data_IF_917845161074
#
_entry.id   IF_917845161074
#
_cell.length_a   1.000
_cell.length_b   1.000
_cell.length_c   1.000
_cell.angle_alpha   90.00
_cell.angle_beta   90.00
_cell.angle_gamma   90.00
#
_symmetry.space_group_name_H-M   'P 1'
#
loop_
_entity.id
_entity.type
_entity.pdbx_description
1 polymer ?
#
# COMPACT_ATOMS: atom_id res chain seq x y z
N UNK A 1 24.16 -45.77 -45.28
CA UNK A 1 24.37 -44.35 -45.72
C UNK A 1 22.27 -43.89 -45.79
N UNK A 2 21.98 -42.60 -45.31
CA UNK A 2 22.21 -41.60 -44.96
C UNK A 2 23.07 -41.10 -43.31
N UNK A 3 23.92 -40.40 -42.98
CA UNK A 3 24.18 -39.04 -42.87
C UNK A 3 23.12 -38.40 -41.81
N UNK A 4 23.30 -37.49 -41.04
CA UNK A 4 24.73 -36.73 -40.45
C UNK A 4 23.68 -35.71 -39.14
N UNK A 5 24.80 -36.45 -38.22
CA UNK A 5 25.80 -35.25 -37.51
C UNK A 5 24.43 -34.49 -36.74
N UNK A 6 25.20 -33.75 -35.29
CA UNK A 6 26.39 -33.69 -35.25
C UNK A 6 25.42 -32.88 -33.72
N UNK A 7 25.81 -33.23 -32.22
CA UNK A 7 27.21 -32.69 -31.25
C UNK A 7 26.34 -31.91 -30.13
N UNK A 8 27.88 -32.12 -29.05
CA UNK A 8 28.00 -31.48 -27.90
C UNK A 8 26.99 -32.05 -26.72
N UNK A 9 27.90 -32.65 -25.90
CA UNK A 9 28.64 -32.22 -24.87
C UNK A 9 28.09 -31.42 -23.60
N UNK A 10 27.61 -31.81 -22.52
CA UNK A 10 29.04 -31.08 -21.23
C UNK A 10 27.86 -31.40 -19.81
N UNK A 11 28.47 -32.41 -19.02
CA UNK A 11 28.86 -32.29 -18.15
C UNK A 11 28.08 -32.17 -16.79
N UNK A 12 28.30 -32.87 -15.70
CA UNK A 12 28.19 -33.27 -14.29
C UNK A 12 27.75 -32.46 -13.37
N UNK A 13 27.94 -32.51 -12.05
CA UNK A 13 26.88 -33.57 -11.51
C UNK A 13 26.32 -32.66 -9.88
N UNK A 14 25.05 -32.56 -9.80
CA UNK A 14 24.41 -31.77 -8.62
C UNK A 14 24.74 -32.38 -7.41
N UNK A 15 26.26 -32.07 -6.64
CA UNK A 15 25.88 -32.49 -5.46
C UNK A 15 24.99 -32.26 -4.49
N UNK A 16 24.63 -33.40 -3.66
CA UNK A 16 23.88 -33.36 -2.04
C UNK A 16 24.65 -33.65 -1.74
N UNK A 17 25.12 -33.00 -0.60
CA UNK A 17 25.20 -33.12 0.77
C UNK A 17 24.92 -31.63 1.29
N UNK A 18 23.52 -32.11 2.33
CA UNK A 18 24.02 -32.82 3.98
C UNK A 18 23.25 -31.68 4.88
N UNK A 19 22.36 -31.98 5.47
CA UNK A 19 22.16 -31.56 6.75
C UNK A 19 21.66 -29.57 6.82
N UNK A 20 20.43 -29.91 6.97
CA UNK A 20 19.88 -29.12 7.92
C UNK A 20 20.19 -29.24 9.59
N UNK A 21 20.87 -27.91 10.05
CA UNK A 21 20.95 -27.43 11.22
C UNK A 21 19.68 -26.94 11.74
N UNK A 22 19.03 -27.18 12.89
CA UNK A 22 17.86 -26.95 13.78
C UNK A 22 18.62 -26.06 14.61
N UNK A 23 18.08 -24.62 14.47
CA UNK A 23 18.75 -23.41 15.19
C UNK A 23 17.62 -22.34 15.76
N UNK A 24 17.10 -22.55 16.35
CA UNK A 24 15.87 -22.01 17.46
C UNK A 24 17.05 -20.60 17.59
N UNK A 25 16.52 -19.67 17.08
CA UNK A 25 17.18 -18.15 17.90
C UNK A 25 16.08 -17.26 17.84
N UNK A 26 15.51 -17.18 18.83
CA UNK A 26 14.97 -15.77 18.83
C UNK A 26 15.87 -14.61 18.27
N UNK A 27 15.08 -13.70 17.82
CA UNK A 27 15.48 -12.31 17.33
C UNK A 27 14.08 -11.45 17.87
N UNK A 28 13.68 -11.50 18.71
CA UNK A 28 12.80 -10.65 19.51
C UNK A 28 13.66 -9.22 20.05
N UNK A 29 13.78 -8.74 19.08
CA UNK A 29 14.75 -6.79 19.83
C UNK A 29 14.78 -6.34 18.12
N UNK A 30 13.90 -5.50 18.40
CA UNK A 30 13.81 -4.27 17.52
C UNK A 30 12.49 -3.50 16.98
N UNK A 31 11.80 -2.63 18.50
CA UNK A 31 11.51 -1.04 18.76
C UNK A 31 10.78 -1.22 19.58
N UNK A 32 11.20 -1.28 20.80
CA UNK A 32 10.12 -0.84 22.07
C UNK A 32 10.98 -0.21 22.82
N UNK A 33 11.97 0.66 23.05
CA UNK A 33 12.55 1.24 23.69
C UNK A 33 12.84 2.86 23.52
N UNK A 34 12.18 3.36 23.58
CA UNK A 34 12.27 5.28 23.60
C UNK A 34 10.67 5.77 23.88
N UNK A 35 10.37 5.89 25.18
CA UNK A 35 9.64 7.23 25.49
C UNK A 35 8.65 6.97 26.79
N UNK A 36 9.73 6.94 27.99
CA UNK A 36 8.50 7.11 29.21
C UNK A 36 9.39 7.88 30.29
N UNK A 37 9.23 9.08 30.17
CA UNK A 37 9.90 10.25 30.83
C UNK A 37 9.83 11.60 30.83
N UNK A 38 7.92 12.24 30.62
CA UNK A 38 7.88 13.45 30.94
C UNK A 38 6.31 13.28 31.67
N UNK A 39 6.22 13.51 33.17
CA UNK A 39 5.17 13.81 34.13
C UNK A 39 4.78 15.29 33.54
N UNK A 40 3.44 14.93 32.86
CA UNK A 40 3.08 16.45 32.13
C UNK A 40 1.72 16.04 33.18
N UNK A 41 1.45 16.97 34.10
CA UNK A 41 0.65 17.37 34.64
C UNK A 41 -0.68 17.45 34.48
N UNK A 42 -1.47 17.00 33.49
CA UNK A 42 -3.15 17.31 32.90
C UNK A 42 -3.84 18.35 33.63
N UNK A 43 -4.05 19.67 34.12
CA UNK A 43 -5.29 19.84 34.99
C UNK A 43 -6.50 19.33 34.10
N UNK A 44 -7.36 19.18 34.57
CA UNK A 44 -8.91 18.81 33.71
C UNK A 44 -9.23 20.06 34.01
N UNK A 45 -9.54 20.04 32.48
CA UNK A 45 -11.11 21.09 32.22
C UNK A 45 -12.44 20.31 33.32
N UNK A 46 -12.73 21.07 33.81
CA UNK A 46 -14.37 20.70 34.42
C UNK A 46 -14.74 21.59 33.62
N UNK A 47 -16.13 20.74 33.10
CA UNK A 47 -17.33 21.80 32.94
C UNK A 47 -18.19 22.04 34.25
N UNK A 48 -18.75 23.05 34.39
CA UNK A 48 -19.68 23.64 35.35
C UNK A 48 -20.46 25.21 35.65
N UNK A 49 -21.25 24.72 34.87
CA UNK A 49 -21.85 26.24 35.23
C UNK A 49 -22.29 26.46 36.82
N UNK A 50 -21.56 27.65 36.62
CA UNK A 50 -22.27 28.48 38.16
C UNK A 50 -23.10 29.38 37.79
N UNK A 51 -24.44 29.55 37.98
CA UNK A 51 -25.97 30.59 38.52
C UNK A 51 -25.11 31.25 39.76
N UNK A 52 -24.88 32.56 39.51
CA UNK A 52 -24.89 33.16 41.23
C UNK A 52 -24.69 34.99 40.92
N UNK A 53 -25.42 35.41 40.81
CA UNK A 53 -25.78 36.80 42.00
C UNK A 53 -24.83 38.18 41.36
N UNK A 54 -25.36 39.13 41.40
CA UNK A 54 -24.76 40.18 41.31
C UNK A 54 -24.81 40.77 42.49
N UNK A 55 -23.50 41.17 43.16
CA UNK A 55 -23.02 41.80 44.28
C UNK A 55 -22.63 43.42 43.95
N UNK A 56 -23.20 44.31 42.95
CA UNK A 56 -23.04 45.62 43.59
C UNK A 56 -23.28 46.12 44.70
N UNK A 57 -21.71 46.02 45.50
CA UNK A 57 -22.15 46.70 46.52
C UNK A 57 -20.47 46.78 47.50
N UNK A 58 -20.39 48.29 47.12
CA UNK A 58 -19.79 48.73 48.01
C UNK A 58 -18.56 48.64 48.94
N UNK A 59 -17.31 49.87 47.90
CA UNK A 59 -16.25 49.92 48.97
C UNK A 59 -15.80 51.22 48.00
N UNK A 60 -16.11 52.36 48.72
CA UNK A 60 -15.43 53.47 49.00
C UNK A 60 -14.84 53.66 49.89
N UNK A 61 -13.50 53.02 49.88
CA UNK A 61 -12.83 53.29 51.15
C UNK A 61 -11.32 54.04 50.88
N UNK A 62 -10.61 54.91 51.17
CA UNK A 62 -9.56 55.87 50.87
C UNK A 62 -8.80 56.19 50.23
N UNK A 63 -8.35 57.16 49.32
CA UNK A 63 -7.17 57.32 48.29
C UNK A 63 -6.09 56.81 49.34
N UNK A 64 -5.17 56.18 49.11
CA UNK A 64 -3.72 55.82 48.77
C UNK A 64 -3.09 55.43 47.28
N UNK A 65 -2.52 56.72 46.53
CA UNK A 65 -2.30 56.44 45.62
C UNK A 65 -1.24 56.03 45.50
N UNK A 66 -1.09 54.11 45.68
CA UNK A 66 -0.07 52.95 45.15
C UNK A 66 0.49 53.38 44.37
N UNK A 67 1.71 53.66 44.34
CA UNK A 67 2.90 54.03 42.84
C UNK A 67 2.03 52.72 41.84
N UNK A 68 1.65 52.53 41.03
CA UNK A 68 1.71 52.08 39.63
C UNK A 68 2.57 50.74 39.92
N UNK A 69 2.07 49.47 40.47
CA UNK A 69 3.14 48.67 40.67
C UNK A 69 3.87 47.95 39.29
N UNK A 70 4.97 48.55 38.66
CA UNK A 70 5.33 48.00 37.47
C UNK A 70 5.33 46.51 37.71
N UNK A 71 4.76 46.27 36.91
CA UNK A 71 4.52 44.47 36.50
C UNK A 71 5.65 43.92 36.43
N UNK A 72 6.67 43.82 37.43
CA UNK A 72 8.14 43.37 36.60
C UNK A 72 7.90 41.22 36.34
N UNK A 73 8.08 41.15 34.93
CA UNK A 73 7.83 39.35 34.56
C UNK A 73 8.92 38.54 35.68
N UNK A 74 8.48 37.31 35.93
CA UNK A 74 9.25 36.12 36.95
C UNK A 74 10.83 36.38 35.66
N UNK A 75 11.79 35.79 36.14
CA UNK A 75 12.85 35.26 35.50
C UNK A 75 12.79 34.20 34.19
N UNK A 76 13.00 35.11 33.16
CA UNK A 76 12.80 33.93 31.72
C UNK A 76 11.82 34.63 30.93
N UNK A 77 11.12 35.05 31.85
CA UNK A 77 9.67 35.57 30.75
C UNK A 77 10.08 37.06 30.73
N UNK A 78 9.77 37.31 29.19
CA UNK A 78 9.40 38.59 28.39
C UNK A 78 8.06 39.18 28.38
N UNK A 79 7.94 40.40 28.32
CA UNK A 79 6.64 41.29 28.32
C UNK A 79 6.36 40.92 26.49
N UNK A 80 5.83 40.32 25.94
CA UNK A 80 5.73 40.64 24.48
C UNK A 80 4.40 41.76 23.86
N UNK A 81 4.72 42.11 23.42
CA UNK A 81 4.05 42.92 22.43
C UNK A 81 2.35 42.45 22.37
N UNK A 82 1.25 42.96 22.46
CA UNK A 82 -0.11 42.29 22.37
C UNK A 82 0.26 42.08 20.80
N UNK A 83 0.70 42.38 19.89
CA UNK A 83 0.69 42.56 18.30
C UNK A 83 1.72 40.96 18.03
N UNK A 84 2.42 40.97 18.47
CA UNK A 84 3.58 39.50 18.77
C UNK A 84 3.04 38.12 18.96
N UNK A 85 2.07 38.26 20.82
CA UNK A 85 0.77 37.77 20.88
C UNK A 85 -0.31 37.05 20.46
N UNK A 86 -0.73 38.03 19.56
CA UNK A 86 -1.42 37.84 18.24
C UNK A 86 -1.18 37.31 16.69
N UNK A 87 0.07 37.50 16.83
CA UNK A 87 0.69 36.90 15.92
C UNK A 87 1.19 35.35 15.99
N UNK A 88 1.43 35.22 16.83
CA UNK A 88 1.91 34.13 17.20
C UNK A 88 0.43 32.90 18.13
N UNK A 89 -0.32 33.11 18.21
CA UNK A 89 -1.58 32.94 18.33
C UNK A 89 -2.20 32.52 17.02
N UNK A 90 -2.16 33.71 16.08
CA UNK A 90 -2.54 33.06 14.45
C UNK A 90 -1.59 32.04 14.04
N UNK A 91 -0.32 31.98 14.31
CA UNK A 91 0.61 30.95 13.56
C UNK A 91 -0.44 29.63 13.85
N UNK A 92 0.21 29.26 15.54
CA UNK A 92 -0.37 28.09 16.57
C UNK A 92 -1.93 27.25 15.91
N UNK A 93 -2.71 28.65 15.54
CA UNK A 93 -4.24 28.08 15.24
C UNK A 93 -4.13 27.60 13.65
N UNK A 94 -3.07 28.38 12.84
CA UNK A 94 -2.79 27.85 11.84
C UNK A 94 -2.17 26.65 11.60
N UNK A 95 -1.23 26.08 12.56
CA UNK A 95 -0.16 25.01 12.17
C UNK A 95 -1.15 23.66 13.06
N UNK A 96 -2.40 24.19 14.13
CA UNK A 96 -3.37 23.30 14.55
C UNK A 96 -4.28 22.81 13.94
N UNK A 97 -4.76 23.74 12.87
CA UNK A 97 -5.16 23.61 11.72
C UNK A 97 -4.83 22.47 10.40
N UNK A 98 -3.08 22.70 10.09
CA UNK A 98 -2.52 22.16 9.50
C UNK A 98 -2.36 20.39 10.32
N UNK A 99 -1.95 20.45 11.35
CA UNK A 99 -1.90 19.06 11.81
C UNK A 99 -2.94 18.49 12.21
N UNK A 100 -3.85 18.85 12.38
CA UNK A 100 -5.85 18.23 12.13
C UNK A 100 -5.94 17.56 10.79
N UNK A 101 -5.32 18.58 9.72
CA UNK A 101 -5.54 17.75 8.32
C UNK A 101 -4.51 16.80 8.21
N UNK A 102 -3.43 16.76 8.35
CA UNK A 102 -2.74 16.05 8.65
C UNK A 102 -3.00 14.45 9.29
N UNK A 103 -3.30 14.71 10.34
CA UNK A 103 -4.02 13.39 11.24
C UNK A 103 -4.99 12.94 10.82
N UNK A 104 -6.01 13.71 9.84
CA UNK A 104 -6.80 13.29 9.20
C UNK A 104 -6.67 12.31 8.17
N UNK A 105 -5.98 12.89 7.10
CA UNK A 105 -4.84 12.56 5.94
C UNK A 105 -4.39 10.75 5.99
N UNK A 106 -3.86 10.88 7.59
CA UNK A 106 -2.92 10.26 8.20
C UNK A 106 -3.71 9.10 8.15
N UNK A 107 -4.45 8.79 9.22
CA UNK A 107 -5.97 8.13 9.79
C UNK A 107 -7.02 7.76 8.35
N UNK A 108 -7.27 8.28 7.24
CA UNK A 108 -7.98 8.02 5.71
C UNK A 108 -6.60 7.30 5.18
N UNK A 109 -5.37 7.26 5.32
CA UNK A 109 -4.59 5.96 4.60
C UNK A 109 -4.11 4.76 5.00
N UNK A 110 -4.41 5.18 6.34
CA UNK A 110 -3.88 3.97 7.38
C UNK A 110 -5.90 2.82 7.47
N UNK A 111 -6.57 3.78 7.43
CA UNK A 111 -8.29 2.66 6.63
C UNK A 111 -7.64 2.26 5.56
N UNK A 112 -7.56 3.06 4.44
CA UNK A 112 -7.35 2.68 2.94
C UNK A 112 -6.23 1.35 2.70
N UNK A 113 -5.35 1.50 3.70
CA UNK A 113 -4.05 0.01 3.78
C UNK A 113 -4.77 -0.71 4.30
N UNK A 114 -5.63 -0.57 4.96
CA UNK A 114 -6.63 -2.03 6.15
C UNK A 114 -7.34 -2.17 4.97
N UNK A 115 -8.14 -1.43 4.69
CA UNK A 115 -9.23 -2.33 3.37
C UNK A 115 -8.51 -2.81 2.61
N UNK A 116 -7.34 -2.29 1.77
CA UNK A 116 -5.97 -3.01 0.78
C UNK A 116 -6.26 -4.20 1.40
N UNK A 117 -5.54 -4.31 2.63
CA UNK A 117 -4.82 -5.58 3.40
C UNK A 117 -5.62 -6.94 3.12
N UNK A 118 -6.77 -6.54 3.68
CA UNK A 118 -8.36 -7.23 3.82
C UNK A 118 -8.95 -7.69 2.55
N UNK A 119 -8.66 -7.37 1.59
CA UNK A 119 -8.89 -7.52 0.14
C UNK A 119 -8.46 -8.28 -0.63
N UNK A 120 -6.56 -7.69 -0.37
CA UNK A 120 -5.43 -8.74 -0.85
C UNK A 120 -5.83 -10.18 0.06
N UNK A 121 -5.83 -10.02 1.21
CA UNK A 121 -6.25 -11.22 1.99
C UNK A 121 -7.03 -12.14 1.81
N UNK A 122 -8.54 -11.17 1.40
CA UNK A 122 -9.59 -12.37 0.60
C UNK A 122 -9.13 -13.05 -0.72
N UNK A 123 -8.65 -12.24 -1.29
CA UNK A 123 -8.64 -12.61 -3.18
C UNK A 123 -7.57 -13.82 -2.90
N UNK A 124 -6.34 -13.60 -2.27
CA UNK A 124 -5.83 -14.69 -1.55
C UNK A 124 -6.00 -15.83 -1.17
N UNK A 125 -7.22 -15.86 0.13
CA UNK A 125 -7.73 -17.46 0.42
C UNK A 125 -8.58 -17.87 -1.06
N UNK A 126 -9.09 -16.66 -1.50
CA UNK A 126 -10.21 -17.40 -2.58
C UNK A 126 -9.20 -18.13 -3.99
N UNK A 127 -8.32 -17.93 -4.34
CA UNK A 127 -7.57 -18.67 -5.31
C UNK A 127 -6.71 -19.81 -4.52
N UNK A 128 -6.20 -20.12 -2.60
CA UNK A 128 -6.38 -20.86 -2.45
C UNK A 128 -7.38 -22.03 -2.45
N UNK A 129 -8.51 -21.39 -2.30
CA UNK A 129 -9.64 -22.26 -1.99
C UNK A 129 -9.53 -22.69 -3.87
N UNK A 130 -9.27 -22.28 -4.71
CA UNK A 130 -9.69 -22.58 -6.23
C UNK A 130 -8.60 -23.74 -6.19
N UNK A 131 -7.60 -23.44 -6.09
CA UNK A 131 -6.24 -24.70 -6.03
C UNK A 131 -6.47 -25.82 -5.33
N UNK A 132 -7.33 -25.68 -4.53
CA UNK A 132 -7.15 -27.11 -3.74
C UNK A 132 -8.39 -27.51 -4.44
N UNK A 133 -9.58 -27.10 -4.66
CA UNK A 133 -10.54 -27.62 -5.33
C UNK A 133 -10.13 -28.09 -6.87
N UNK A 134 -9.04 -27.52 -7.72
CA UNK A 134 -8.50 -28.03 -8.34
C UNK A 134 -7.77 -29.53 -8.64
N UNK A 135 -6.70 -29.28 -7.05
CA UNK A 135 -6.16 -30.32 -7.02
C UNK A 135 -6.81 -31.81 -6.30
N UNK A 136 -8.06 -31.29 -5.76
CA UNK A 136 -8.83 -32.96 -5.18
C UNK A 136 -9.61 -33.35 -6.94
N UNK A 137 -9.68 -32.40 -7.38
CA UNK A 137 -10.41 -32.74 -9.02
C UNK A 137 -9.33 -33.95 -9.78
N UNK A 138 -8.44 -33.57 -9.65
CA UNK A 138 -7.27 -34.15 -10.52
C UNK A 138 -6.65 -35.88 -10.07
N UNK A 139 -6.92 -34.96 -8.47
CA UNK A 139 -6.73 -36.53 -7.55
C UNK A 139 -7.81 -37.30 -8.25
N UNK A 140 -8.90 -37.02 -8.61
CA UNK A 140 -10.20 -38.19 -8.51
C UNK A 140 -10.14 -38.29 -9.66
N UNK A 141 -9.63 -37.82 -10.72
CA UNK A 141 -9.30 -37.82 -12.43
C UNK A 141 -7.93 -38.58 -12.68
N UNK A 142 -6.79 -39.01 -11.77
CA UNK A 142 -5.74 -39.61 -11.96
C UNK A 142 -6.00 -41.09 -11.00
N UNK A 143 -7.01 -41.09 -9.99
CA UNK A 143 -7.79 -42.21 -9.58
C UNK A 143 -8.88 -42.81 -10.74
N UNK A 144 -9.14 -42.37 -11.39
CA UNK A 144 -10.40 -42.93 -12.10
C UNK A 144 -9.52 -43.51 -13.62
N UNK A 145 -8.43 -42.62 -13.76
CA UNK A 145 -7.41 -43.00 -15.21
C UNK A 145 -6.52 -44.28 -14.52
N UNK A 146 -6.05 -44.81 -13.34
CA UNK A 146 -5.74 -45.81 -12.53
C UNK A 146 -6.60 -46.90 -12.84
N UNK A 147 -7.96 -47.03 -12.19
CA UNK A 147 -9.30 -47.59 -12.06
C UNK A 147 -9.32 -48.29 -13.49
N UNK A 148 -9.41 -47.40 -14.75
CA UNK A 148 -10.03 -47.90 -16.48
C UNK A 148 -8.64 -48.52 -16.62
N UNK A 149 -7.79 -47.81 -16.22
CA UNK A 149 -6.09 -48.62 -16.70
C UNK A 149 -6.36 -50.46 -16.19
N UNK A 150 -6.39 -50.15 -15.29
CA UNK A 150 -6.50 -51.35 -13.91
C UNK A 150 -7.57 -52.28 -14.80
N UNK A 151 -8.88 -51.88 -15.49
CA UNK A 151 -10.31 -52.51 -15.70
C UNK A 151 -9.85 -53.23 -16.93
N UNK A 152 -9.17 -52.41 -17.81
CA UNK A 152 -8.85 -52.64 -19.39
C UNK A 152 -7.73 -53.54 -19.50
N UNK A 153 -6.66 -53.28 -18.75
CA UNK A 153 -5.76 -54.25 -18.17
C UNK A 153 -6.18 -56.12 -17.60
N UNK A 154 -7.07 -56.18 -16.90
CA UNK A 154 -7.45 -57.24 -16.55
C UNK A 154 -8.43 -58.01 -18.04
N UNK A 155 -9.31 -56.98 -18.39
CA UNK A 155 -9.79 -57.73 -19.54
C UNK A 155 -9.22 -58.11 -20.63
N UNK A 156 -7.89 -57.31 -21.11
CA UNK A 156 -6.87 -58.05 -22.02
C UNK A 156 -6.04 -59.38 -21.57
N UNK A 157 -6.04 -59.30 -19.88
CA UNK A 157 -5.82 -60.74 -19.78
C UNK A 157 -6.83 -61.50 -19.92
N UNK A 158 -7.96 -61.48 -19.60
CA UNK A 158 -9.05 -62.64 -19.75
C UNK A 158 -8.89 -63.12 -21.22
N UNK A 159 -9.06 -61.84 -22.31
CA UNK A 159 -9.03 -62.10 -23.71
C UNK A 159 -7.91 -63.41 -23.67
N UNK A 160 -6.97 -62.83 -23.56
CA UNK A 160 -5.70 -63.64 -23.96
C UNK A 160 -5.51 -65.16 -23.35
N UNK A 161 -6.25 -65.34 -22.20
CA UNK A 161 -6.61 -66.52 -21.48
C UNK A 161 -7.45 -67.57 -21.75
N UNK A 162 -8.44 -66.32 -22.81
CA UNK A 162 -9.05 -67.27 -23.24
C UNK A 162 -9.21 -67.54 -24.88
N UNK A 163 -8.26 -66.71 -25.24
CA UNK A 163 -7.65 -67.17 -26.52
C UNK A 163 -6.80 -68.81 -26.85
N UNK A 164 -6.24 -68.56 -25.60
CA UNK A 164 -4.88 -69.36 -25.23
C UNK A 164 -6.06 -70.66 -24.84
N UNK A 165 -6.59 -70.83 -24.53
CA UNK A 165 -7.90 -72.10 -23.54
C UNK A 165 -8.38 -72.55 -25.04
N UNK A 166 -8.80 -71.71 -26.21
CA UNK A 166 -8.91 -71.84 -26.99
C UNK A 166 -8.41 -72.37 -28.32
N UNK A 167 -7.01 -72.13 -28.37
CA UNK A 167 -5.94 -73.35 -28.96
C UNK A 167 -5.78 -74.07 -28.52
N UNK A 168 -5.42 -74.11 -27.21
CA UNK A 168 -5.57 -75.71 -26.76
C UNK A 168 -6.85 -76.43 -27.06
N UNK A 169 -7.61 -76.28 -27.07
CA UNK A 169 -8.59 -77.31 -27.40
C UNK A 169 -8.62 -77.42 -28.55
N UNK A 170 -8.65 -76.07 -29.91
CA UNK A 170 -8.53 -76.67 -31.23
C UNK A 170 -7.26 -77.58 -31.61
N UNK A 171 -5.97 -77.43 -30.41
CA UNK A 171 -5.06 -78.40 -31.11
C UNK A 171 -5.53 -79.65 -30.82
N UNK A 172 -6.11 -80.36 -29.07
CA UNK A 172 -6.77 -81.59 -28.55
C UNK A 172 -7.79 -82.13 -29.64
N UNK A 173 -8.58 -80.98 -30.29
CA UNK A 173 -9.33 -81.61 -31.73
C UNK A 173 -9.14 -81.89 -32.56
N UNK A 174 -7.99 -81.16 -33.09
CA UNK A 174 -6.99 -81.60 -34.02
C UNK A 174 -6.46 -82.93 -34.18
N UNK A 175 -5.55 -83.25 -32.84
CA UNK A 175 -5.07 -84.42 -32.64
C UNK A 175 -6.06 -85.77 -32.51
N UNK A 176 -7.39 -85.24 -31.97
CA UNK A 176 -8.14 -86.27 -32.27
C UNK A 176 -8.71 -86.51 -33.05
N UNK A 177 -8.75 -85.47 -34.43
CA UNK A 177 -9.56 -86.01 -35.59
C UNK A 177 -8.69 -86.57 -36.48
N UNK A 178 -7.02 -86.45 -36.11
CA UNK A 178 -5.84 -87.29 -37.42
C UNK A 178 -6.34 -88.63 -36.71
N UNK A 179 -6.46 -89.04 -35.23
CA UNK A 179 -6.74 -90.38 -34.93
C UNK A 179 -8.07 -90.99 -35.27
N UNK A 180 -9.12 -90.06 -35.69
CA UNK A 180 -10.27 -90.74 -35.87
C UNK A 180 -10.46 -90.69 -37.51
N UNK A 181 -9.58 -90.07 -38.14
CA UNK A 181 -9.20 -90.10 -39.59
C UNK A 181 -9.11 -91.18 -39.64
N UNK A 182 -7.79 -91.91 -38.90
CA UNK A 182 -7.28 -93.36 -39.16
C UNK A 182 -7.92 -94.40 -38.85
N UNK A 183 -9.33 -94.29 -37.81
CA UNK A 183 -10.28 -95.03 -37.88
C UNK A 183 -11.33 -95.03 -38.58
N UNK A 184 -11.43 -94.17 -39.33
CA UNK A 184 -13.04 -93.91 -39.95
C UNK A 184 -12.84 -94.44 -41.65
N UNK A 185 -12.12 -95.24 -42.27
CA UNK A 185 -12.08 -95.91 -43.29
C UNK A 185 -13.18 -97.39 -43.27
N UNK A 186 -13.77 -97.99 -42.64
CA UNK A 186 -14.80 -99.07 -42.55
C UNK A 186 -15.97 -98.57 -42.04
N UNK A 187 -16.77 -98.89 -43.06
CA UNK A 187 -18.45 -99.21 -42.76
C UNK A 187 -19.21 -98.41 -42.70
N UNK A 188 -20.40 -98.07 -43.57
CA UNK A 188 -21.70 -97.75 -43.82
C UNK A 188 -22.16 -99.20 -43.14
N UNK A 189 -23.29 -99.19 -42.99
CA UNK A 189 -24.76 -99.42 -43.35
C UNK A 189 -25.99 -98.91 -42.88
N UNK A 190 -26.51 -98.14 -44.21
CA UNK A 190 -27.86 -98.76 -44.16
C UNK A 190 -29.18 -98.63 -42.94
N UNK A 191 -29.92 -97.28 -43.26
CA UNK A 191 -31.23 -97.28 -42.85
C UNK A 191 -32.40 -98.34 -42.28
N UNK A 192 -33.05 -98.49 -41.51
CA UNK A 192 -34.21 -98.66 -41.58
C UNK A 192 -34.86 -97.98 -40.57
N UNK A 193 -36.62 -97.28 -41.09
CA UNK A 193 -37.78 -96.51 -40.76
C UNK A 193 -38.72 -97.87 -40.48
N UNK A 194 -39.58 -97.66 -39.31
CA UNK A 194 -40.86 -97.70 -39.96
C UNK A 194 -41.75 -96.97 -39.14
N UNK A 195 -42.77 -96.29 -39.72
CA UNK A 195 -43.54 -95.57 -39.71
C UNK A 195 -44.88 -96.26 -38.34
N UNK A 196 -44.88 -95.67 -37.73
CA UNK A 196 -45.96 -96.01 -36.24
C UNK A 196 -47.08 -94.86 -35.99
N UNK A 197 -48.49 -94.93 -36.02
CA UNK A 197 -49.10 -94.69 -35.59
C UNK A 197 -49.81 -92.66 -35.74
N UNK A 198 -50.84 -92.67 -36.49
CA UNK A 198 -51.68 -91.31 -37.00
C UNK A 198 -52.01 -90.51 -35.98
N UNK A 199 -52.19 -91.10 -34.36
CA UNK A 199 -52.51 -90.97 -33.40
C UNK A 199 -51.52 -89.64 -32.42
N UNK A 200 -50.05 -90.94 -32.42
CA UNK A 200 -49.16 -90.03 -31.32
C UNK A 200 -48.33 -88.94 -32.66
N UNK A 201 -48.10 -89.53 -33.63
CA UNK A 201 -47.58 -88.19 -34.32
C UNK A 201 -48.96 -86.78 -34.11
N UNK A 202 -49.64 -87.01 -34.28
CA UNK A 202 -50.70 -85.76 -34.51
C UNK A 202 -50.52 -84.91 -32.98
N UNK A 203 -50.80 -85.90 -31.62
CA UNK A 203 -50.33 -85.43 -30.64
C UNK A 203 -48.30 -84.44 -30.53
N UNK A 204 -47.50 -85.64 -30.83
CA UNK A 204 -46.28 -84.92 -31.10
C UNK A 204 -46.44 -83.12 -31.60
N UNK A 205 -46.73 -83.31 -33.28
CA UNK A 205 -47.17 -82.07 -33.69
C UNK A 205 -47.65 -81.42 -32.66
N UNK A 206 -48.88 -81.42 -32.14
CA UNK A 206 -49.22 -80.06 -31.05
C UNK A 206 -48.55 -80.14 -30.44
N UNK A 207 -48.07 -80.76 -29.32
CA UNK A 207 -46.95 -80.35 -28.67
C UNK A 207 -45.94 -79.23 -29.19
N UNK A 208 -45.41 -80.03 -30.26
CA UNK A 208 -44.34 -79.00 -31.11
C UNK A 208 -45.14 -77.63 -31.55
N UNK A 209 -46.13 -77.66 -31.80
CA UNK A 209 -46.66 -76.29 -32.06
C UNK A 209 -47.39 -75.48 -30.86
N UNK A 210 -47.32 -76.51 -29.61
CA UNK A 210 -47.85 -75.19 -28.27
C UNK A 210 -46.35 -74.71 -28.12
N UNK A 211 -45.14 -75.50 -27.81
CA UNK A 211 -43.66 -75.67 -28.14
C UNK A 211 -43.51 -73.72 -28.37
N UNK A 212 -43.49 -73.67 -29.62
CA UNK A 212 -43.56 -72.57 -31.02
C UNK A 212 -44.02 -71.32 -30.41
N UNK A 213 -45.57 -71.76 -29.83
CA UNK A 213 -46.42 -70.78 -28.93
C UNK A 213 -45.86 -70.18 -28.16
N UNK A 214 -45.12 -70.63 -27.21
CA UNK A 214 -44.09 -70.23 -26.19
C UNK A 214 -43.40 -69.52 -26.44
N UNK A 215 -42.74 -69.78 -27.51
CA UNK A 215 -41.27 -69.52 -27.96
C UNK A 215 -41.58 -68.26 -28.43
N UNK A 216 -42.87 -68.39 -29.45
CA UNK A 216 -43.31 -66.92 -29.87
C UNK A 216 -43.50 -66.09 -29.21
N UNK A 217 -44.60 -66.04 -27.88
CA UNK A 217 -44.85 -65.29 -26.78
C UNK A 217 -43.54 -64.81 -26.17
N UNK A 218 -42.80 -65.89 -25.48
CA UNK A 218 -41.31 -65.50 -25.13
C UNK A 218 -40.77 -64.40 -25.95
N UNK A 219 -40.44 -64.58 -27.51
CA UNK A 219 -39.71 -63.92 -27.94
C UNK A 219 -40.19 -62.68 -28.24
N UNK A 220 -41.97 -62.51 -28.32
CA UNK A 220 -42.34 -61.22 -27.80
C UNK A 220 -41.80 -60.70 -26.99
N UNK A 221 -41.99 -60.80 -25.89
CA UNK A 221 -41.95 -60.24 -24.58
C UNK A 221 -40.12 -59.46 -24.37
N UNK A 222 -39.33 -60.60 -24.80
CA UNK A 222 -38.12 -59.84 -25.12
C UNK A 222 -37.87 -58.40 -25.99
N UNK A 223 -38.27 -58.85 -27.17
CA UNK A 223 -38.38 -57.66 -28.17
C UNK A 223 -38.97 -56.94 -27.86
N UNK A 224 -40.07 -57.23 -26.32
CA UNK A 224 -40.90 -55.51 -26.22
C UNK A 224 -39.89 -54.90 -24.91
N UNK A 225 -39.54 -56.00 -24.28
CA UNK A 225 -38.35 -55.76 -23.21
C UNK A 225 -37.14 -54.37 -23.71
N UNK A 226 -36.77 -55.42 -25.01
CA UNK A 226 -35.62 -54.66 -25.27
C UNK A 226 -36.11 -53.39 -26.00
N UNK A 227 -37.06 -52.81 -26.66
CA UNK A 227 -37.63 -51.98 -27.32
C UNK A 227 -37.84 -50.60 -26.14
N UNK A 228 -38.63 -51.48 -24.75
CA UNK A 228 -38.16 -50.65 -23.44
C UNK A 228 -37.28 -49.70 -23.16
N UNK A 229 -35.95 -50.51 -23.05
CA UNK A 229 -34.96 -50.43 -22.51
C UNK A 229 -34.09 -49.78 -23.71
N UNK A 230 -34.22 -49.83 -25.03
CA UNK A 230 -33.76 -48.94 -25.97
C UNK A 230 -34.25 -46.97 -25.79
N UNK A 231 -35.90 -47.14 -25.91
CA UNK A 231 -35.91 -46.41 -25.33
C UNK A 231 -36.01 -45.23 -23.66
N UNK A 232 -35.37 -45.69 -23.07
CA UNK A 232 -35.22 -45.92 -22.07
C UNK A 232 -33.86 -44.89 -22.04
N UNK A 233 -32.70 -45.76 -22.85
CA UNK A 233 -31.40 -45.26 -22.99
C UNK A 233 -32.00 -44.09 -24.28
N UNK A 234 -32.73 -44.03 -24.46
CA UNK A 234 -33.03 -42.86 -25.85
C UNK A 234 -33.25 -41.64 -25.54
N UNK A 235 -33.99 -41.56 -24.46
CA UNK A 235 -34.55 -40.76 -23.74
C UNK A 235 -33.22 -39.80 -21.90
N UNK A 236 -32.47 -41.08 -21.70
CA UNK A 236 -31.40 -40.78 -20.87
C UNK A 236 -30.36 -39.98 -21.79
N UNK A 237 -29.96 -40.48 -23.24
CA UNK A 237 -28.68 -39.72 -23.71
C UNK A 237 -29.55 -38.50 -24.36
N UNK A 238 -30.65 -39.01 -24.55
CA UNK A 238 -31.58 -36.98 -24.95
C UNK A 238 -31.30 -35.64 -23.91
N UNK A 239 -31.38 -36.28 -22.68
CA UNK A 239 -31.21 -35.70 -20.86
C UNK A 239 -29.92 -35.29 -20.86
N UNK A 240 -28.78 -36.06 -21.30
CA UNK A 240 -27.60 -35.92 -20.74
C UNK A 240 -27.40 -34.87 -22.35
N UNK A 241 -28.07 -34.70 -23.43
CA UNK A 241 -27.85 -33.48 -24.76
C UNK A 241 -28.06 -32.20 -23.86
N UNK A 242 -29.07 -32.62 -23.68
CA UNK A 242 -29.64 -30.92 -23.01
C UNK A 242 -29.15 -30.71 -21.73
N UNK A 243 -29.02 -31.73 -20.54
CA UNK A 243 -27.86 -30.90 -19.79
C UNK A 243 -26.74 -30.12 -20.36
N UNK A 244 -25.74 -30.70 -21.21
CA UNK A 244 -24.58 -30.48 -21.91
C UNK A 244 -24.73 -29.43 -22.83
N UNK A 245 -26.40 -28.87 -23.11
CA UNK A 245 -26.71 -27.29 -24.00
C UNK A 245 -26.87 -26.44 -22.56
N UNK A 246 -27.25 -26.95 -21.68
CA UNK A 246 -27.52 -26.25 -20.44
C UNK A 246 -26.28 -25.40 -19.83
N UNK A 247 -25.39 -26.53 -19.72
CA UNK A 247 -23.88 -26.42 -19.20
C UNK A 247 -23.38 -25.39 -19.88
N UNK A 248 -23.44 -25.89 -21.42
CA UNK A 248 -22.97 -24.67 -21.90
C UNK A 248 -23.27 -22.93 -22.13
N UNK A 249 -24.56 -22.85 -21.98
CA UNK A 249 -25.42 -21.72 -22.18
C UNK A 249 -24.85 -21.13 -20.79
N UNK A 250 -24.69 -21.82 -19.76
CA UNK A 250 -24.11 -21.02 -18.81
C UNK A 250 -22.68 -20.64 -18.64
N UNK A 251 -21.98 -21.31 -18.83
CA UNK A 251 -20.65 -21.17 -19.32
C UNK A 251 -20.76 -20.19 -20.38
N UNK A 252 -21.20 -19.83 -21.22
CA UNK A 252 -21.07 -19.08 -22.27
C UNK A 252 -21.54 -17.40 -21.85
N UNK A 253 -22.49 -17.46 -20.70
CA UNK A 253 -23.06 -16.03 -20.01
C UNK A 253 -22.11 -15.80 -19.21
N UNK A 254 -21.55 -16.60 -18.28
CA UNK A 254 -20.68 -16.57 -17.12
C UNK A 254 -19.44 -15.79 -18.40
N UNK A 255 -19.09 -16.33 -19.31
CA UNK A 255 -17.76 -15.73 -19.86
C UNK A 255 -18.18 -14.46 -20.48
N UNK A 256 -19.87 -13.95 -21.04
CA UNK A 256 -20.06 -12.82 -21.76
C UNK A 256 -20.04 -11.84 -20.16
N UNK A 257 -20.65 -12.05 -19.18
CA UNK A 257 -20.23 -11.49 -17.74
C UNK A 257 -18.97 -11.06 -17.62
N UNK A 258 -18.37 -11.83 -17.61
CA UNK A 258 -16.64 -11.03 -16.93
C UNK A 258 -15.92 -10.33 -18.53
N UNK A 259 -16.26 -11.26 -19.39
CA UNK A 259 -16.16 -9.60 -20.51
C UNK A 259 -16.44 -8.35 -20.28
N UNK A 260 -17.46 -8.10 -19.76
CA UNK A 260 -18.50 -6.70 -19.48
C UNK A 260 -17.72 -6.22 -18.25
N UNK A 261 -17.19 -7.25 -17.20
CA UNK A 261 -16.76 -6.54 -15.95
C UNK A 261 -15.02 -6.03 -16.37
N UNK A 262 -14.40 -7.20 -17.42
CA UNK A 262 -13.54 -6.69 -17.55
C UNK A 262 -13.35 -5.73 -18.29
N UNK A 263 -14.09 -4.95 -18.99
CA UNK A 263 -14.07 -4.10 -20.00
C UNK A 263 -14.48 -2.29 -19.16
N UNK A 264 -15.48 -3.06 -17.77
CA UNK A 264 -15.63 -2.18 -17.01
C UNK A 264 -14.75 -1.42 -15.98
N UNK A 265 -14.41 -2.64 -15.71
CA UNK A 265 -12.51 -2.72 -14.43
C UNK A 265 -11.15 -2.02 -15.53
N UNK A 266 -11.76 -2.02 -17.03
CA UNK A 266 -10.40 -1.49 -17.99
C UNK A 266 -10.84 0.04 -17.97
N UNK A 267 -11.66 0.56 -18.32
CA UNK A 267 -12.09 1.29 -18.49
C UNK A 267 -12.09 2.67 -17.17
N UNK A 268 -12.25 2.10 -16.02
CA UNK A 268 -12.03 2.66 -14.68
C UNK A 268 -10.59 3.03 -14.21
N UNK A 269 -10.13 2.29 -14.73
CA UNK A 269 -8.51 1.97 -14.64
C UNK A 269 -8.00 3.17 -15.64
N UNK A 270 -7.80 3.22 -17.05
CA UNK A 270 -8.09 4.89 -17.56
C UNK A 270 -8.38 6.06 -17.13
N UNK A 271 -9.48 6.03 -16.52
CA UNK A 271 -10.08 7.17 -16.41
C UNK A 271 -8.90 7.37 -14.78
N UNK A 272 -8.61 6.28 -13.86
CA UNK A 272 -7.50 6.77 -12.74
C UNK A 272 -6.63 7.19 -13.68
N UNK A 273 -6.08 6.31 -14.18
CA UNK A 273 -4.79 7.10 -14.79
C UNK A 273 -4.64 8.16 -15.52
N UNK A 274 -5.81 8.87 -16.21
CA UNK A 274 -5.74 10.06 -16.54
C UNK A 274 -5.79 10.70 -15.32
N UNK A 275 -6.75 10.83 -14.09
CA UNK A 275 -6.50 11.70 -12.65
C UNK A 275 -5.31 11.24 -12.16
N UNK A 276 -4.46 10.55 -12.35
CA UNK A 276 -3.04 10.72 -11.58
C UNK A 276 -2.48 11.53 -12.87
N UNK A 277 -2.34 11.08 -14.02
CA UNK A 277 -1.61 12.38 -14.96
C UNK A 277 -2.50 13.74 -14.45
N UNK A 278 -3.57 13.64 -14.66
CA UNK A 278 -3.80 15.39 -14.04
C UNK A 278 -3.36 15.74 -12.58
N UNK A 279 -3.30 15.38 -11.67
CA UNK A 279 -2.38 15.37 -10.19
C UNK A 279 -1.21 15.46 -10.49
N UNK A 280 -0.31 14.93 -11.28
CA UNK A 280 0.63 14.83 -11.83
C UNK A 280 1.56 16.08 -12.07
N UNK A 281 0.43 16.82 -13.43
CA UNK A 281 0.75 17.74 -13.87
C UNK A 281 0.37 19.02 -12.86
N UNK A 282 -0.44 19.47 -12.24
CA UNK A 282 -0.67 19.74 -11.23
C UNK A 282 0.63 19.90 -10.33
N UNK A 283 0.72 18.28 -9.53
CA UNK A 283 1.64 18.92 -8.66
C UNK A 283 3.22 19.34 -8.83
N UNK A 284 3.61 19.21 -10.25
CA UNK A 284 4.66 20.14 -11.13
C UNK A 284 4.58 21.12 -11.46
N UNK A 285 2.92 21.83 -11.98
CA UNK A 285 2.72 23.30 -11.42
C UNK A 285 3.06 24.36 -10.76
N UNK A 286 2.82 23.08 -9.19
CA UNK A 286 2.78 23.69 -7.70
C UNK A 286 4.49 23.60 -7.65
N UNK A 287 5.51 23.04 -7.53
CA UNK A 287 6.87 22.58 -8.08
C UNK A 287 7.46 23.96 -8.50
N UNK A 288 6.97 24.02 -9.72
CA UNK A 288 7.75 25.29 -10.38
C UNK A 288 7.30 26.87 -9.95
N UNK A 289 5.86 26.82 -9.19
CA UNK A 289 5.76 27.94 -8.85
C UNK A 289 6.17 28.42 -7.06
N UNK A 290 6.57 27.10 -6.55
CA UNK A 290 7.47 27.35 -5.31
C UNK A 290 8.77 27.95 -5.59
N UNK A 291 9.11 26.87 -6.86
CA UNK A 291 10.74 27.45 -6.90
C UNK A 291 10.87 29.02 -7.80
N UNK A 292 10.03 29.24 -8.14
CA UNK A 292 9.88 30.89 -8.24
C UNK A 292 9.93 31.52 -7.54
N UNK A 293 8.41 31.27 -6.14
CA UNK A 293 8.62 31.91 -4.74
C UNK A 293 10.23 31.91 -4.41
N UNK A 294 10.67 30.90 -4.16
CA UNK A 294 12.12 30.75 -3.49
C UNK A 294 12.78 31.49 -4.04
N UNK A 295 12.99 31.76 -5.61
CA UNK A 295 13.80 32.98 -6.16
C UNK A 295 13.38 34.38 -5.41
N UNK A 296 12.38 34.50 -5.92
CA UNK A 296 11.81 35.63 -4.97
C UNK A 296 12.46 36.19 -4.53
N UNK A 297 11.72 35.37 -3.22
CA UNK A 297 12.71 35.26 -1.30
C UNK A 297 14.10 35.85 -1.52
N UNK A 298 15.05 34.61 -2.34
CA UNK A 298 16.44 34.86 -2.48
C UNK A 298 16.22 36.56 -2.56
N UNK A 299 16.12 37.06 -3.96
CA UNK A 299 16.31 38.26 -4.72
C UNK A 299 15.96 39.60 -3.33
N UNK A 300 14.71 39.05 -2.72
CA UNK A 300 14.57 40.06 -1.64
C UNK A 300 15.20 39.84 -0.49
N UNK A 301 15.88 38.73 -0.01
CA UNK A 301 16.62 38.93 0.94
C UNK A 301 18.00 39.55 0.87
N UNK A 302 18.20 39.40 -0.64
CA UNK A 302 19.56 40.21 -1.23
C UNK A 302 19.33 41.94 -1.19
N UNK A 303 18.47 42.06 -1.23
CA UNK A 303 17.68 43.73 -1.51
C UNK A 303 18.13 43.81 0.13
N UNK A 304 17.45 43.02 0.91
CA UNK A 304 16.76 43.56 2.38
C UNK A 304 18.60 43.77 3.08
N UNK A 305 19.82 42.78 2.84
CA UNK A 305 20.95 42.55 3.00
C UNK A 305 21.62 44.01 2.39
N UNK A 306 21.72 44.26 1.33
CA UNK A 306 22.05 45.32 0.40
C UNK A 306 21.47 46.82 1.81
N UNK A 307 20.27 47.03 1.71
CA UNK A 307 19.65 47.73 2.56
C UNK A 307 19.89 47.84 3.88
N UNK A 308 19.97 47.13 4.24
CA UNK A 308 21.11 46.68 5.50
C UNK A 308 22.33 47.50 6.28
N UNK A 309 23.35 46.93 5.02
CA UNK A 309 24.60 47.57 4.63
C UNK A 309 24.54 49.13 4.42
N UNK A 310 23.75 49.78 3.42
CA UNK A 310 23.56 51.15 3.29
C UNK A 310 22.96 52.03 4.52
N UNK A 311 22.16 51.26 5.54
CA UNK A 311 21.79 52.08 6.73
C UNK A 311 22.61 51.91 7.40
N UNK A 312 23.36 50.91 7.55
CA UNK A 312 24.70 50.92 8.59
C UNK A 312 25.77 52.15 8.33
N UNK A 313 25.64 51.93 7.46
CA UNK A 313 27.17 53.50 6.35
C UNK A 313 26.67 54.86 6.79
N UNK A 314 25.24 55.21 6.83
CA UNK A 314 24.46 56.29 7.07
C UNK A 314 24.70 56.69 8.38
N UNK A 315 24.31 55.89 8.70
CA UNK A 315 24.24 55.68 10.42
C UNK A 315 25.70 56.54 10.90
N UNK A 316 27.17 55.28 10.50
CA UNK A 316 28.48 55.93 10.59
C UNK A 316 28.64 57.32 10.10
N UNK A 317 28.33 57.59 9.23
CA UNK A 317 28.37 59.20 8.67
C UNK A 317 27.78 60.02 10.01
N UNK A 318 26.30 59.54 9.78
CA UNK A 318 25.96 60.66 11.09
C UNK A 318 26.55 61.11 12.64
N UNK A 319 26.67 59.30 12.54
CA UNK A 319 27.65 59.37 14.16
C UNK A 319 29.23 60.36 14.05
N UNK A 320 29.95 59.90 12.87
CA UNK A 320 30.98 61.02 12.09
C UNK A 320 30.63 62.41 12.55
N UNK A 321 29.78 62.92 11.43
CA UNK A 321 28.87 64.53 11.60
C UNK A 321 28.55 65.10 13.07
N UNK A 322 28.15 63.96 13.75
CA UNK A 322 27.53 64.53 15.04
C UNK A 322 28.94 64.73 15.90
N UNK A 323 30.18 63.59 16.22
CA UNK A 323 31.54 64.18 16.30
C UNK A 323 31.98 64.89 16.11
N UNK A 324 31.93 65.68 14.57
CA UNK A 324 32.52 66.55 14.18
C UNK A 324 31.49 68.22 14.69
N UNK A 325 30.25 67.70 14.89
CA UNK A 325 29.51 68.69 15.30
C UNK A 325 30.07 69.36 16.64
N UNK A 326 30.08 67.84 17.83
CA UNK A 326 30.71 68.20 18.99
C UNK A 326 32.00 69.29 19.10
N UNK A 327 32.81 69.05 18.22
CA UNK A 327 34.66 69.33 18.43
C UNK A 327 34.29 70.51 18.07
N UNK A 328 33.78 70.82 17.12
CA UNK A 328 32.83 72.25 16.73
C UNK A 328 32.97 73.29 17.35
N UNK A 329 31.73 72.85 18.16
CA UNK A 329 30.80 73.38 19.67
C UNK A 329 31.80 73.52 20.51
N UNK A 330 32.71 72.46 21.06
CA UNK A 330 33.59 72.78 22.10
C UNK A 330 34.75 73.66 21.34
N UNK A 331 35.01 73.58 20.47
CA UNK A 331 36.39 74.63 20.01
C UNK A 331 35.34 76.54 19.96
N UNK A 332 34.52 76.39 20.18
CA UNK A 332 33.10 77.57 19.59
C UNK A 332 33.40 77.96 21.53
N UNK A 333 33.37 77.41 22.01
CA UNK A 333 33.07 77.18 23.45
C UNK A 333 34.28 78.07 23.71
N UNK A 334 35.66 77.29 23.57
CA UNK A 334 36.62 77.47 24.32
C UNK A 334 36.88 79.29 23.42
N UNK A 335 36.80 79.12 21.90
CA UNK A 335 37.36 80.67 21.90
C UNK A 335 36.45 81.72 22.67
N UNK A 336 35.11 81.22 22.86
CA UNK A 336 34.65 82.32 24.10
C UNK A 336 35.07 82.86 24.91
N UNK A 337 35.36 81.61 25.99
CA UNK A 337 36.02 81.70 27.07
C UNK A 337 36.96 82.18 26.88
N UNK A 338 38.30 82.19 25.85
CA UNK A 338 39.51 82.37 25.77
C UNK A 338 39.40 84.37 25.61
N UNK A 339 38.19 84.59 24.53
CA UNK A 339 37.58 85.64 24.20
C UNK A 339 37.48 86.80 25.43
N UNK A 340 36.69 86.21 26.33
CA UNK A 340 35.84 86.68 27.55
C UNK A 340 37.26 87.20 28.12
N UNK A 341 37.88 85.93 28.87
CA UNK A 341 39.30 85.45 29.58
C UNK A 341 40.29 87.30 29.36
N UNK A 342 40.87 87.13 27.86
CA UNK A 342 41.71 87.91 27.17
C UNK A 342 40.74 89.62 27.65
N UNK A 343 39.79 89.83 27.58
CA UNK A 343 38.89 90.91 27.87
C UNK A 343 38.99 91.50 28.89
N UNK A 344 38.55 90.48 29.73
CA UNK A 344 38.91 91.33 31.34
C UNK A 344 40.13 91.20 31.93
N UNK A 345 41.66 90.63 31.21
CA UNK A 345 42.90 91.04 31.37
C UNK A 345 42.93 91.82 30.83
N UNK A 346 43.00 92.35 29.76
CA UNK A 346 43.00 93.68 29.21
C UNK A 346 42.36 94.65 29.90
N UNK A 347 41.46 94.83 30.47
CA UNK A 347 41.08 95.65 31.47
C UNK A 347 41.27 95.77 32.99
N UNK A 348 42.24 94.43 32.95
CA UNK A 348 42.45 94.58 34.47
C UNK A 348 44.09 95.60 34.56
N UNK A 349 45.13 95.31 33.18
CA UNK A 349 46.00 96.23 32.78
C UNK A 349 45.29 97.62 32.45
N UNK A 350 44.14 97.63 31.94
CA UNK A 350 43.99 99.13 31.84
C UNK A 350 43.98 99.67 33.06
N UNK A 351 43.37 99.23 34.29
CA UNK A 351 43.05 99.75 35.60
C UNK A 351 44.47 99.29 36.44
N UNK A 352 45.16 99.33 36.38
CA UNK A 352 46.56 98.54 36.55
C UNK A 352 47.01 100.79 36.89
N UNK A 353 47.54 100.62 38.22
CA UNK A 353 48.62 102.14 38.48
C UNK A 353 49.71 101.57 38.94
N UNK A 354 50.37 100.40 38.76
CA UNK A 354 51.99 100.59 38.64
C UNK A 354 52.41 99.52 37.07
N UNK A 355 53.58 99.64 36.84
CA UNK A 355 54.12 98.74 36.28
C UNK A 355 54.68 97.23 37.07
N UNK A 356 54.61 97.53 37.87
CA UNK A 356 55.38 95.77 38.61
C UNK A 356 53.58 95.64 38.77
N UNK A 357 52.46 95.81 38.75
CA UNK A 357 51.38 94.89 39.06
C UNK A 357 50.80 94.18 37.22
N UNK A 358 51.19 95.03 36.23
CA UNK A 358 51.13 94.65 34.70
C UNK A 358 51.68 93.67 34.44
N UNK A 359 53.36 93.92 35.43
CA UNK A 359 54.01 92.52 34.66
C UNK A 359 53.60 91.13 35.60
N UNK A 360 52.84 91.21 36.67
CA UNK A 360 52.56 90.36 37.71
C UNK A 360 51.40 89.33 36.63
N UNK A 361 50.28 90.57 36.35
CA UNK A 361 49.29 89.79 35.28
C UNK A 361 49.73 89.26 34.16
N UNK A 362 50.74 90.02 33.53
CA UNK A 362 51.20 89.05 32.21
C UNK A 362 51.97 87.90 32.82
N UNK A 363 52.50 87.42 33.74
CA UNK A 363 53.45 86.47 33.99
C UNK A 363 51.64 85.20 33.84
N UNK A 364 50.41 85.49 35.00
CA UNK A 364 49.30 85.17 35.46
C UNK A 364 48.60 84.66 33.99
N UNK A 365 49.30 85.20 32.74
CA UNK A 365 48.47 84.58 31.54
C UNK A 365 49.18 84.01 30.67
N UNK A 366 50.44 82.93 31.23
CA UNK A 366 50.85 81.95 30.34
C UNK A 366 50.24 80.68 30.68
N UNK A 367 48.85 80.39 29.84
CA UNK A 367 48.13 79.47 29.55
C UNK A 367 48.83 78.37 28.75
N UNK A 368 48.57 77.57 29.05
CA UNK A 368 49.07 76.39 28.10
C UNK A 368 48.13 75.65 27.47
N UNK A 369 46.81 75.20 28.57
CA UNK A 369 45.48 75.19 27.64
C UNK A 369 44.45 75.58 28.32
N UNK A 370 43.42 75.82 27.59
CA UNK A 370 41.73 76.23 27.34
C UNK A 370 40.90 76.25 29.20
N UNK A 371 41.20 75.09 29.69
CA UNK A 371 40.86 74.17 30.56
C UNK A 371 41.29 75.11 31.75
N UNK A 372 42.43 75.57 31.47
CA UNK A 372 43.00 76.13 32.71
C UNK A 372 42.36 77.89 33.02
N UNK A 373 41.52 78.25 32.07
CA UNK A 373 40.78 79.43 32.49
C UNK A 373 39.55 79.33 33.36
N UNK A 374 39.15 79.82 34.57
CA UNK A 374 38.57 79.97 35.65
C UNK A 374 37.02 80.39 35.20
N UNK A 375 36.03 79.95 35.09
CA UNK A 375 34.67 80.08 34.68
C UNK A 375 34.69 81.48 35.39
N UNK A 376 34.60 82.95 35.03
CA UNK A 376 34.06 84.29 35.63
C UNK A 376 32.61 84.34 35.96
#
# INVERSE_FOLDING_TARGET
MAQADNGGLEQDPLASCSDCPSDDSDISMGAETFARGYDCVSISSFPGERQGQEDTASLVSTATLVPECIYLPPSGYQLLPDQEIAQQKAALQSTNVRLEKVTQDKEALQEALRCSTEDCASQVKQLLDQIKGSEEILEGLQRSMSETQQKTSRQMAALTASFSRICQEVNLLNEENEKLRAFGSTGSPEEQTPAVQTSSVQRAAQFRQERLCIEIVTLQEELNAELAAKRDLEEQLQREKENHTEEREIMEATLSSFRTEMERMQEDRKQSELQLQESETQVQKLWESLGDQEKLLQAEQEEKASLQETLKQERNKMLRMQAELATSEDVQRDFVLLSQSLQVSLEKIRQAKSLEEVQDLLEGTRLKDVSQLRDT
#
